data_IF_745636866996
#
_entry.id   IF_745636866996
#
_cell.length_a   1.000
_cell.length_b   1.000
_cell.length_c   1.000
_cell.angle_alpha   90.00
_cell.angle_beta   90.00
_cell.angle_gamma   90.00
#
_symmetry.space_group_name_H-M   'P 1'
#
loop_
_entity.id
_entity.type
_entity.pdbx_description
1 polymer ?
#
# COMPACT_ATOMS: atom_id res chain seq x y z
N UNK A 1 4.46 -15.82 -12.62
CA UNK A 1 4.66 -15.32 -11.15
C UNK A 1 3.04 -15.24 -10.53
N UNK A 2 3.00 -16.07 -9.57
CA UNK A 2 1.36 -15.91 -9.54
C UNK A 2 1.26 -14.65 -7.82
N UNK A 3 0.95 -13.60 -8.60
CA UNK A 3 0.70 -12.56 -7.18
C UNK A 3 -0.50 -12.92 -6.47
N UNK A 4 -0.33 -13.49 -5.65
CA UNK A 4 -1.88 -13.19 -4.64
C UNK A 4 -1.86 -11.90 -3.70
N UNK A 5 -3.46 -11.53 -4.13
CA UNK A 5 -3.76 -9.91 -3.52
C UNK A 5 -3.50 -10.15 -2.22
N UNK A 6 -3.33 -9.61 -1.43
CA UNK A 6 -3.59 -9.04 -0.22
C UNK A 6 -4.13 -8.04 0.69
N UNK A 7 -5.66 -8.44 1.11
CA UNK A 7 -6.14 -6.89 1.38
C UNK A 7 -6.05 -6.46 3.08
N UNK A 8 -5.31 -5.16 3.36
CA UNK A 8 -5.25 -4.98 4.61
C UNK A 8 -6.57 -3.76 4.95
N UNK A 9 -6.89 -4.01 6.02
CA UNK A 9 -7.04 -2.53 6.54
C UNK A 9 -6.42 -1.73 7.59
N UNK A 10 -6.53 -0.53 7.04
CA UNK A 10 -5.18 0.46 7.83
C UNK A 10 -5.40 2.08 7.79
N UNK A 11 -5.48 2.19 8.98
CA UNK A 11 -5.58 4.00 9.39
C UNK A 11 -5.51 4.75 8.50
N UNK A 12 -6.16 5.92 8.09
CA UNK A 12 -5.68 6.77 7.13
C UNK A 12 -4.42 7.73 7.65
N UNK A 13 -4.51 7.45 8.91
CA UNK A 13 -3.30 8.12 9.45
C UNK A 13 -2.09 7.39 9.60
N UNK A 14 -2.02 6.38 9.23
CA UNK A 14 -0.64 5.47 9.28
C UNK A 14 0.31 5.58 7.70
N UNK A 15 1.72 5.92 7.96
CA UNK A 15 2.67 6.18 7.00
C UNK A 15 2.39 4.79 6.52
N UNK A 16 3.10 5.07 5.25
CA UNK A 16 3.38 3.90 4.37
C UNK A 16 4.46 2.75 4.78
N UNK A 17 5.47 3.64 5.72
CA UNK A 17 6.12 2.77 6.53
C UNK A 17 5.26 1.68 7.74
N UNK A 18 4.62 2.24 7.73
CA UNK A 18 4.08 1.42 9.36
C UNK A 18 3.30 0.31 8.70
N UNK A 19 2.72 0.39 7.59
CA UNK A 19 1.76 -0.42 6.65
C UNK A 19 2.64 -1.46 5.99
N UNK A 20 3.87 -1.39 5.62
CA UNK A 20 5.14 -2.22 5.48
C UNK A 20 5.40 -2.89 6.74
N UNK A 21 5.50 -2.85 7.73
CA UNK A 21 5.71 -3.28 8.85
C UNK A 21 4.73 -4.24 9.42
N UNK A 22 3.14 -3.80 9.14
CA UNK A 22 2.15 -5.37 9.47
C UNK A 22 2.63 -6.36 7.44
N UNK A 23 3.10 -6.14 6.55
CA UNK A 23 3.32 -7.02 5.77
C UNK A 23 5.03 -8.13 5.62
N UNK A 24 5.18 -6.99 6.84
CA UNK A 24 7.11 -7.71 7.39
C UNK A 24 6.77 -9.43 7.63
N UNK A 25 5.58 -9.95 8.58
CA UNK A 25 5.70 -11.62 8.51
C UNK A 25 5.28 -12.50 7.67
N UNK A 26 4.86 -11.78 6.10
CA UNK A 26 4.62 -12.53 5.23
C UNK A 26 5.70 -12.52 4.50
N UNK A 27 6.81 -11.22 4.47
CA UNK A 27 8.47 -11.47 4.13
C UNK A 27 9.26 -10.84 4.65
N UNK A 28 10.14 -11.65 5.05
CA UNK A 28 11.37 -11.53 6.34
C UNK A 28 12.16 -10.35 5.89
N UNK A 29 12.17 -10.43 4.48
CA UNK A 29 13.25 -9.42 3.90
C UNK A 29 12.72 -7.73 3.31
N UNK A 30 11.53 -7.54 4.16
CA UNK A 30 10.77 -6.22 3.51
C UNK A 30 11.25 -5.05 3.74
N UNK A 31 12.43 -5.11 4.63
CA UNK A 31 13.16 -3.71 4.63
C UNK A 31 13.60 -2.86 3.15
N UNK A 32 13.83 -3.61 2.54
CA UNK A 32 13.65 -2.70 0.88
C UNK A 32 13.16 -2.57 0.27
N UNK A 33 11.55 -2.89 -0.11
CA UNK A 33 10.60 -2.55 -0.43
C UNK A 33 10.27 -1.71 -1.23
N UNK A 34 9.85 -1.26 -2.77
CA UNK A 34 9.11 -0.01 -3.04
C UNK A 34 7.81 -0.32 -3.31
N UNK A 35 7.06 1.05 -2.38
CA UNK A 35 6.09 0.59 -3.10
C UNK A 35 5.46 1.47 -3.88
N UNK A 36 5.08 1.22 -5.12
CA UNK A 36 4.00 1.96 -6.08
C UNK A 36 2.95 2.11 -6.04
N UNK A 37 1.75 2.82 -6.65
CA UNK A 37 0.45 3.27 -7.24
C UNK A 37 0.51 3.96 -8.54
N UNK A 38 0.11 3.33 -9.45
CA UNK A 38 0.30 3.52 -10.82
C UNK A 38 1.09 4.08 -11.77
N UNK A 39 2.06 3.47 -11.76
CA UNK A 39 4.04 3.65 -11.59
C UNK A 39 4.39 4.30 -11.26
N UNK A 40 3.66 5.03 -10.13
CA UNK A 40 4.92 6.66 -9.36
C UNK A 40 5.10 5.41 -7.89
N UNK A 41 6.47 5.98 -7.65
CA UNK A 41 7.16 5.81 -6.53
C UNK A 41 6.63 6.20 -5.05
N UNK A 42 5.83 5.68 -4.08
CA UNK A 42 5.33 6.16 -3.31
C UNK A 42 6.41 6.53 -2.19
N UNK A 43 6.48 7.65 -1.29
CA UNK A 43 7.39 8.30 0.19
C UNK A 43 6.82 7.60 1.07
N UNK A 44 7.80 6.43 1.66
CA UNK A 44 7.41 5.90 2.29
C UNK A 44 7.09 6.57 4.04
N UNK A 45 7.59 7.76 3.99
CA UNK A 45 7.45 8.34 5.18
C UNK A 45 6.02 9.06 5.48
N UNK A 46 5.34 9.22 4.50
CA UNK A 46 3.84 9.90 4.10
C UNK A 46 2.72 8.60 4.12
N UNK A 47 1.72 9.38 4.58
CA UNK A 47 0.24 8.66 4.42
C UNK A 47 0.01 8.50 2.85
N UNK A 48 -1.36 7.49 3.06
CA UNK A 48 -1.96 7.52 1.60
C UNK A 48 -2.12 8.64 1.35
N UNK A 49 -3.06 9.45 1.87
CA UNK A 49 -3.69 11.08 1.27
C UNK A 49 -2.70 11.79 0.69
N UNK A 50 -1.37 11.71 1.33
CA UNK A 50 -0.06 12.41 0.95
C UNK A 50 0.38 11.90 0.15
N UNK A 51 0.44 10.94 -0.63
CA UNK A 51 0.79 10.17 -1.34
C UNK A 51 -0.11 10.07 -2.88
N UNK A 52 -1.11 11.18 -2.70
CA UNK A 52 -2.24 11.01 -3.55
C UNK A 52 -2.82 10.13 -3.86
N UNK A 53 -3.30 8.98 -2.91
CA UNK A 53 -4.22 8.13 -2.73
C UNK A 53 -5.07 8.35 -1.75
N UNK A 54 -6.48 9.35 -1.58
CA UNK A 54 -7.46 9.54 -0.60
C UNK A 54 -8.27 8.67 -0.59
N UNK A 55 -8.72 8.61 0.45
CA UNK A 55 -10.26 7.72 0.97
C UNK A 55 -11.58 8.18 0.50
N UNK A 56 -12.13 7.30 -0.97
CA UNK A 56 -12.95 8.07 -1.07
C UNK A 56 -14.61 7.36 -0.86
N UNK A 57 -14.30 6.67 0.04
CA UNK A 57 -15.51 6.22 0.55
C UNK A 57 -16.59 7.38 0.83
N UNK A 58 -16.25 8.25 1.37
CA UNK A 58 -17.46 9.25 1.41
C UNK A 58 -18.43 9.33 0.13
N UNK A 59 -17.34 10.10 -0.71
CA UNK A 59 -17.81 10.13 -2.03
C UNK A 59 -18.87 8.67 -2.60
N UNK A 60 -18.43 7.59 -2.20
CA UNK A 60 -18.82 6.31 -2.62
C UNK A 60 -20.41 6.67 -1.97
N UNK A 61 -20.30 6.70 -0.60
CA UNK A 61 -21.97 6.58 -0.10
C UNK A 61 -22.63 8.10 -0.90
N UNK A 62 -21.70 9.12 -0.70
CA UNK A 62 -23.02 10.13 -1.78
C UNK A 62 -23.28 10.00 -3.12
N UNK A 63 -22.49 8.96 -3.53
CA UNK A 63 -22.82 8.73 -5.17
C UNK A 63 -24.04 7.31 -4.88
N UNK A 64 -24.39 6.44 -3.97
CA UNK A 64 -25.01 5.68 -3.40
C UNK A 64 -24.55 4.18 -4.11
N UNK A 65 -22.97 4.28 -4.03
CA UNK A 65 -22.29 3.17 -4.53
C UNK A 65 -21.98 2.37 -2.83
N UNK A 66 -21.31 1.10 -3.63
CA UNK A 66 -20.93 0.34 -2.43
C UNK A 66 -19.22 0.91 -1.40
N UNK A 67 -19.11 0.89 -0.86
CA UNK A 67 -17.85 1.37 0.38
C UNK A 67 -16.76 0.30 -0.14
N UNK A 68 -17.06 -1.03 -1.46
CA UNK A 68 -15.71 -1.66 -1.33
C UNK A 68 -15.54 -1.79 -3.01
N UNK A 69 -16.91 -0.41 -3.72
CA UNK A 69 -16.38 -0.17 -5.07
C UNK A 69 -15.20 -0.44 -5.66
N UNK A 70 -13.99 0.62 -4.93
CA UNK A 70 -13.16 0.59 -5.52
C UNK A 70 -11.67 0.52 -4.07
N UNK A 71 -10.75 -0.34 -4.42
CA UNK A 71 -9.95 -0.61 -3.48
C UNK A 71 -8.63 -0.26 -4.10
N UNK A 72 -8.24 0.81 -3.25
CA UNK A 72 -6.65 1.21 -4.10
C UNK A 72 -5.84 -0.18 -3.88
N UNK A 73 -5.13 -0.59 -4.48
CA UNK A 73 -4.24 -1.93 -5.22
C UNK A 73 -2.37 -0.90 -5.45
N UNK A 74 -1.49 -1.14 -4.25
CA UNK A 74 -0.46 -1.10 -4.26
C UNK A 74 0.48 -2.13 -4.81
N UNK A 75 1.38 -2.14 -4.92
CA UNK A 75 2.26 -2.58 -6.63
C UNK A 75 3.65 -2.86 -5.18
N UNK A 76 4.14 -3.49 -4.28
CA UNK A 76 5.36 -4.13 -3.65
C UNK A 76 6.43 -4.58 -4.70
N UNK A 77 7.18 -3.90 -4.76
CA UNK A 77 8.75 -4.41 -5.47
C UNK A 77 10.05 -4.68 -4.50
N UNK A 78 10.37 -5.84 -4.37
CA UNK A 78 11.77 -5.92 -3.68
C UNK A 78 12.68 -5.32 -5.11
N UNK A 79 13.07 -4.32 -3.92
CA UNK A 79 14.86 -4.21 -4.70
C UNK A 79 16.00 -5.03 -4.39
N UNK A 80 15.90 -5.90 -5.34
CA UNK A 80 17.56 -6.26 -5.05
C UNK A 80 18.90 -5.88 -4.98
N UNK A 81 18.38 -4.68 -3.84
CA UNK A 81 20.18 -4.80 -2.53
C UNK A 81 20.80 -5.84 -2.92
N UNK A 82 21.91 -6.09 -3.40
CA UNK A 82 22.71 -7.07 -2.94
C UNK A 82 23.91 -7.24 -1.61
N UNK A 83 22.98 -7.46 -0.39
CA UNK A 83 22.97 -7.82 0.64
C UNK A 83 22.92 -9.28 0.83
N UNK A 84 24.82 -9.62 0.41
CA UNK A 84 24.50 -10.98 0.95
C UNK A 84 24.79 -11.53 2.29
N UNK A 85 23.52 -11.76 3.31
CA UNK A 85 23.74 -12.48 4.62
C UNK A 85 24.31 -11.22 5.58
#
# INVERSE_FOLDING_TARGET
MFVFPLSFQVCKEDKLSRILERFLPFNSHASSYTFKFETRVLDMNKTLEENDIPDERELFLDLGLEDNFYIPALMIYFNDDLTEM
#
